data_IF_166223266457
#
_entry.id   IF_166223266457
#
_cell.length_a   1.000
_cell.length_b   1.000
_cell.length_c   1.000
_cell.angle_alpha   90.00
_cell.angle_beta   90.00
_cell.angle_gamma   90.00
#
_symmetry.space_group_name_H-M   'P 1'
#
loop_
_entity.id
_entity.type
_entity.pdbx_description
1 polymer ?
#
# COMPACT_ATOMS: atom_id res chain seq x y z
N UNK A 1 16.01 16.01 -0.11
CA UNK A 1 15.27 15.49 0.91
C UNK A 1 14.56 14.42 0.14
N UNK A 2 14.79 13.23 0.88
CA UNK A 2 14.14 11.96 0.39
C UNK A 2 13.13 11.55 0.81
N UNK A 3 11.94 12.48 0.81
CA UNK A 3 10.95 12.02 1.41
C UNK A 3 9.80 10.94 0.82
N UNK A 4 9.68 10.23 1.66
CA UNK A 4 8.78 8.57 0.90
C UNK A 4 7.21 9.30 1.25
N UNK A 5 6.69 9.24 -0.46
CA UNK A 5 5.26 10.18 0.23
C UNK A 5 4.45 8.73 -0.47
N UNK A 6 3.20 8.17 0.18
CA UNK A 6 2.29 7.14 -0.30
C UNK A 6 1.24 8.54 -0.78
N UNK A 7 0.56 8.12 -1.98
CA UNK A 7 -0.71 8.07 -2.31
C UNK A 7 -1.83 7.84 -1.43
N UNK A 8 -2.87 7.94 -0.87
CA UNK A 8 -3.93 7.80 -0.38
C UNK A 8 -4.84 7.13 -1.10
N UNK A 9 -5.09 7.44 -2.13
CA UNK A 9 -6.18 6.82 -2.72
C UNK A 9 -5.63 5.53 -4.13
N UNK A 10 -6.51 4.77 -4.47
CA UNK A 10 -6.58 3.33 -5.95
C UNK A 10 -8.04 3.41 -6.09
N UNK A 11 -8.15 3.41 -7.04
CA UNK A 11 -9.13 3.21 -8.64
C UNK A 11 -9.24 1.81 -9.39
N UNK A 12 -8.54 0.57 -8.79
CA UNK A 12 -8.46 -0.47 -9.45
C UNK A 12 -9.77 -0.58 -10.81
N UNK A 13 -9.77 0.07 -11.97
CA UNK A 13 -11.00 0.22 -12.71
C UNK A 13 -10.09 -0.41 -14.07
N UNK A 14 -8.65 -0.44 -14.22
CA UNK A 14 -8.24 -0.95 -15.23
C UNK A 14 -7.96 0.36 -16.53
N UNK A 15 -7.76 1.45 -16.06
CA UNK A 15 -8.03 2.88 -16.49
C UNK A 15 -6.39 2.96 -17.29
N UNK A 16 -5.57 2.11 -16.11
CA UNK A 16 -3.97 2.92 -16.07
C UNK A 16 -4.01 3.85 -15.05
N UNK A 17 -5.00 4.44 -14.16
CA UNK A 17 -4.55 5.71 -13.77
C UNK A 17 -5.19 5.47 -12.22
N UNK A 18 -4.38 4.88 -10.91
CA UNK A 18 -4.32 4.51 -9.55
C UNK A 18 -5.06 3.18 -9.48
N UNK A 19 -4.59 2.48 -10.62
CA UNK A 19 -4.63 0.76 -10.45
C UNK A 19 -4.31 0.44 -9.63
N UNK A 20 -2.90 0.91 -9.14
CA UNK A 20 -1.78 0.20 -7.86
C UNK A 20 -1.45 1.25 -7.25
N UNK A 21 -1.37 0.93 -5.63
CA UNK A 21 -0.89 1.79 -4.82
C UNK A 21 0.59 2.29 -4.85
N UNK A 22 0.52 3.60 -5.49
CA UNK A 22 1.88 3.56 -5.57
C UNK A 22 2.34 4.90 -4.52
N UNK A 23 3.73 3.92 -3.96
CA UNK A 23 4.66 5.30 -3.10
C UNK A 23 5.94 5.12 -3.40
N UNK A 24 5.85 7.15 -3.58
CA UNK A 24 7.43 7.78 -4.25
C UNK A 24 8.74 7.01 -3.47
N UNK A 25 9.58 6.48 -3.80
CA UNK A 25 10.47 6.75 -3.36
C UNK A 25 10.96 5.21 -2.90
N UNK A 26 9.81 4.36 -2.89
CA UNK A 26 9.88 3.39 -2.29
C UNK A 26 11.23 1.87 -2.47
N UNK A 27 11.34 2.64 -4.21
CA UNK A 27 13.11 1.91 -4.48
C UNK A 27 14.51 2.13 -3.46
N UNK A 28 14.16 2.98 -3.19
CA UNK A 28 15.37 3.12 -2.49
C UNK A 28 15.25 2.66 -0.80
N UNK A 29 14.37 2.21 -0.43
CA UNK A 29 14.23 0.93 0.77
C UNK A 29 14.06 -0.62 0.20
N UNK A 30 14.71 -1.54 -1.12
CA UNK A 30 14.66 -2.30 -1.24
C UNK A 30 14.48 -3.50 -0.33
N UNK A 31 14.70 -3.17 0.99
CA UNK A 31 14.28 -4.01 2.07
C UNK A 31 12.89 -3.93 2.22
N UNK A 32 12.47 -3.19 2.55
CA UNK A 32 10.67 -2.45 2.90
C UNK A 32 10.12 -3.78 3.28
N UNK A 33 9.04 -3.51 4.05
CA UNK A 33 8.05 -4.50 4.33
C UNK A 33 6.78 -3.93 4.39
N UNK A 34 5.99 -4.39 3.39
CA UNK A 34 4.71 -3.17 3.06
C UNK A 34 3.51 -3.93 4.11
N UNK A 35 2.42 -4.04 4.69
CA UNK A 35 1.30 -4.41 5.36
C UNK A 35 -0.12 -3.27 5.20
N UNK A 36 -1.00 -3.54 4.82
CA UNK A 36 -2.22 -3.05 5.01
C UNK A 36 -3.01 -4.01 5.69
N UNK A 37 -4.06 -2.83 6.32
CA UNK A 37 -4.87 -3.45 7.47
C UNK A 37 -6.18 -2.88 7.18
N UNK A 38 -7.60 -4.06 7.50
CA UNK A 38 -8.40 -3.29 7.58
C UNK A 38 -9.19 -2.60 8.88
N UNK A 39 -10.46 -1.95 8.75
CA UNK A 39 -10.59 -1.79 10.08
C UNK A 39 -10.93 -2.27 11.12
N UNK A 40 -10.89 -3.59 11.61
CA UNK A 40 -10.43 -4.61 12.31
C UNK A 40 -8.95 -4.88 12.94
N UNK A 41 -8.14 -4.27 12.06
CA UNK A 41 -6.54 -4.58 12.52
C UNK A 41 -6.26 -5.83 11.95
N UNK A 42 -7.48 -6.26 11.20
CA UNK A 42 -6.67 -7.61 10.18
C UNK A 42 -5.69 -7.53 9.37
N UNK A 43 -4.49 -8.01 9.07
CA UNK A 43 -3.90 -8.10 7.73
C UNK A 43 -4.52 -8.16 6.57
N UNK A 44 -4.90 -7.57 5.65
CA UNK A 44 -5.38 -8.06 4.22
C UNK A 44 -4.45 -8.09 2.99
N UNK A 45 -3.15 -7.44 3.40
CA UNK A 45 -2.26 -7.15 2.51
C UNK A 45 -0.74 -7.14 3.08
N UNK A 46 0.11 -7.92 3.05
CA UNK A 46 1.74 -8.02 3.40
C UNK A 46 2.69 -8.73 1.96
N UNK A 47 3.85 -8.24 2.03
CA UNK A 47 4.85 -8.17 1.03
C UNK A 47 6.03 -7.28 1.59
N UNK A 48 7.18 -8.07 1.31
CA UNK A 48 8.35 -7.70 1.46
C UNK A 48 9.15 -7.25 0.35
N UNK A 49 9.94 -6.17 0.30
CA UNK A 49 10.10 -5.34 -0.80
C UNK A 49 9.22 -5.04 -1.78
N UNK A 50 8.17 -4.27 -1.58
CA UNK A 50 6.77 -3.53 -2.12
C UNK A 50 7.33 -3.21 -3.49
N UNK A 51 6.75 -3.27 -5.00
CA UNK A 51 7.39 -2.49 -5.34
C UNK A 51 6.08 -1.38 -6.45
N UNK A 52 5.13 -1.08 -5.38
CA UNK A 52 3.81 -0.38 -6.24
C UNK A 52 3.07 -1.50 -7.13
N UNK A 53 3.24 -2.41 -6.88
CA UNK A 53 2.18 -3.77 -7.16
C UNK A 53 1.07 -3.81 -6.47
N UNK A 54 0.82 -3.65 -5.43
CA UNK A 54 -1.06 -3.61 -4.75
C UNK A 54 -1.71 -2.83 -5.70
N UNK A 55 -3.11 -3.82 -6.01
CA UNK A 55 -4.23 -3.36 -6.59
C UNK A 55 -5.27 -3.23 -5.59
N UNK A 56 -5.52 -3.63 -4.38
CA UNK A 56 -6.41 -3.73 -3.41
C UNK A 56 -7.10 -5.07 -3.43
N UNK A 57 -5.93 -5.78 -3.76
CA UNK A 57 -6.79 -7.13 -2.99
C UNK A 57 -6.08 -7.88 -2.28
N UNK A 58 -6.72 -9.13 -1.68
CA UNK A 58 -7.12 -9.91 -0.54
C UNK A 58 -6.98 -11.14 -1.07
N UNK A 59 -5.98 -12.61 -1.06
CA UNK A 59 -6.01 -13.48 -1.53
C UNK A 59 -6.89 -13.94 -3.11
N UNK A 60 -6.12 -13.04 -3.92
CA UNK A 60 -6.89 -12.82 -5.47
C UNK A 60 -8.37 -12.50 -5.80
N UNK A 61 -8.98 -11.88 -4.43
CA UNK A 61 -10.44 -11.53 -4.14
C UNK A 61 -9.77 -9.84 -3.97
N UNK A 62 -11.43 -9.16 -4.61
CA UNK A 62 -10.94 -7.38 -4.65
C UNK A 62 -11.83 -7.40 -3.11
N UNK A 63 -11.14 -6.52 -2.65
CA UNK A 63 -11.23 -5.71 -1.72
C UNK A 63 -12.64 -4.98 -1.71
N UNK A 64 -13.30 -4.68 -0.33
CA UNK A 64 -14.62 -3.91 -0.58
C UNK A 64 -13.80 -2.57 -0.88
N UNK A 65 -14.57 -1.34 -1.26
CA UNK A 65 -14.47 -0.11 -0.91
C UNK A 65 -14.71 0.35 0.22
N UNK A 66 -13.50 1.11 0.51
CA UNK A 66 -12.96 1.75 1.58
C UNK A 66 -12.07 2.31 2.35
N UNK A 67 -11.60 2.80 3.54
CA UNK A 67 -10.29 3.19 4.03
C UNK A 67 -10.07 1.54 4.51
N UNK A 68 -8.39 1.83 4.50
CA UNK A 68 -7.84 0.82 4.95
C UNK A 68 -6.83 1.50 5.60
N UNK A 69 -5.57 1.00 6.32
CA UNK A 69 -4.23 0.95 7.18
C UNK A 69 -3.48 0.43 6.74
N UNK A 70 -1.85 1.23 6.69
CA UNK A 70 -1.02 0.85 6.19
C UNK A 70 0.24 1.01 7.27
N UNK A 71 1.08 -0.16 7.63
CA UNK A 71 2.77 0.23 7.54
C UNK A 71 3.71 -0.16 6.90
N UNK A 72 4.72 0.82 6.78
CA UNK A 72 5.69 0.63 5.72
C UNK A 72 6.61 0.34 6.27
N UNK A 73 7.57 -0.74 6.54
CA UNK A 73 8.67 -0.85 7.66
C UNK A 73 9.90 -0.26 6.34
N UNK A 74 11.15 0.28 6.74
CA UNK A 74 11.66 0.40 5.44
C UNK A 74 13.30 -0.23 5.41
N UNK A 75 12.66 -1.41 6.93
CA UNK A 75 14.54 -2.20 6.58
C UNK A 75 15.06 -1.43 7.49
N UNK A 76 16.11 -2.25 8.17
CA UNK A 76 17.71 -2.33 8.46
C UNK A 76 17.31 -1.13 10.15
N UNK A 77 16.09 -1.06 10.66
CA UNK A 77 16.25 -0.23 11.56
C UNK A 77 16.00 1.17 11.29
N UNK A 78 15.59 1.56 9.95
CA UNK A 78 14.92 3.02 9.31
C UNK A 78 13.99 3.65 9.93
N UNK A 79 13.58 2.55 10.46
CA UNK A 79 11.97 3.38 10.92
C UNK A 79 10.57 3.01 10.17
N UNK A 80 9.80 3.46 10.73
CA UNK A 80 8.14 3.31 10.03
C UNK A 80 7.26 4.10 9.55
N UNK A 81 7.01 3.98 8.49
CA UNK A 81 5.86 4.99 7.93
C UNK A 81 4.57 4.23 8.03
N UNK A 82 3.65 5.45 8.31
CA UNK A 82 1.85 4.63 8.51
C UNK A 82 0.91 5.52 7.79
N UNK A 83 0.01 5.37 7.81
CA UNK A 83 -1.05 5.99 7.30
C UNK A 83 -2.12 5.14 6.49
N UNK A 84 -2.86 6.03 5.87
CA UNK A 84 -4.10 5.37 5.53
C UNK A 84 -4.31 5.25 3.71
N UNK A 85 -5.06 4.51 3.21
CA UNK A 85 -5.61 4.32 1.96
C UNK A 85 -6.82 3.91 1.79
N UNK A 86 -7.28 4.55 0.91
CA UNK A 86 -8.81 4.31 0.21
C UNK A 86 -8.97 3.68 -0.68
N UNK A 87 -9.98 2.41 -1.30
CA UNK A 87 -9.87 2.05 -2.27
C UNK A 87 -11.71 2.72 -2.51
N UNK A 88 -11.37 2.94 -3.97
CA UNK A 88 -12.57 3.20 -4.45
C UNK A 88 -13.12 2.46 -5.77
N UNK A 89 -14.44 2.05 -6.50
CA UNK A 89 -14.32 0.91 -7.17
C UNK A 89 -15.50 1.26 -7.93
N UNK A 90 -15.64 1.22 -8.87
CA UNK A 90 -16.94 1.98 -9.88
C UNK A 90 -17.66 1.00 -10.21
#
# INVERSE_FOLDING_TARGET
DYQLTANNVITPNGDGKNDTWVIKNIDYYPSNTVKVFDKAGRIVYQKQGYTNDWNGTYNNTALTQGTYYYVIDFGAGLGTFKGYITIIRD
#
